data_IF_102346062189
#
_entry.id   IF_102346062189
#
_cell.length_a   1.000
_cell.length_b   1.000
_cell.length_c   1.000
_cell.angle_alpha   90.00
_cell.angle_beta   90.00
_cell.angle_gamma   90.00
#
_symmetry.space_group_name_H-M   'P 1'
#
loop_
_entity.id
_entity.type
_entity.pdbx_description
1 polymer ?
#
# COMPACT_ATOMS: atom_id res chain seq x y z
N UNK A 1 2.56 0.95 1.67
CA UNK A 1 1.78 2.57 2.00
C UNK A 1 2.79 2.65 0.99
N UNK A 2 3.95 2.52 1.19
CA UNK A 2 5.53 3.09 0.63
C UNK A 2 4.92 3.52 -0.92
N UNK A 3 4.72 2.87 -1.63
CA UNK A 3 4.00 3.57 -3.18
C UNK A 3 3.50 4.20 -2.93
N UNK A 4 3.07 5.20 -1.94
CA UNK A 4 2.34 6.66 -1.99
C UNK A 4 3.34 7.68 -2.05
N UNK A 5 4.70 7.37 -1.11
CA UNK A 5 6.03 8.25 -1.53
C UNK A 5 6.78 7.97 -3.02
N UNK A 6 6.80 6.57 -3.21
CA UNK A 6 7.21 6.60 -4.54
C UNK A 6 7.13 6.56 -6.07
N UNK A 7 5.69 6.21 -5.78
CA UNK A 7 5.71 6.16 -6.96
C UNK A 7 3.99 7.79 -7.17
N UNK A 8 3.57 7.92 -6.13
CA UNK A 8 2.79 9.24 -6.27
C UNK A 8 3.37 10.45 -5.42
N UNK A 9 4.64 10.26 -4.88
CA UNK A 9 4.66 11.78 -4.03
C UNK A 9 4.88 12.45 -4.97
N UNK A 10 5.27 12.32 -5.85
CA UNK A 10 5.80 13.62 -6.87
C UNK A 10 4.25 14.81 -7.34
N UNK A 11 3.49 13.26 -8.00
CA UNK A 11 2.10 13.78 -8.52
C UNK A 11 1.26 14.56 -6.91
N UNK A 12 1.75 14.62 -5.99
CA UNK A 12 1.14 14.42 -4.40
C UNK A 12 1.85 16.32 -3.78
N UNK A 13 2.81 16.32 -4.60
CA UNK A 13 4.01 17.64 -4.18
C UNK A 13 2.98 18.37 -4.82
N UNK A 14 3.55 18.72 -6.41
CA UNK A 14 3.71 19.09 -7.64
C UNK A 14 2.14 19.48 -8.21
N UNK A 15 0.99 18.73 -7.57
CA UNK A 15 -0.55 18.80 -8.24
C UNK A 15 -1.29 18.47 -7.15
N UNK A 16 -0.89 18.46 -5.75
CA UNK A 16 -2.19 18.05 -4.79
C UNK A 16 -2.90 16.66 -5.38
N UNK A 17 -2.56 15.86 -6.25
CA UNK A 17 -3.60 14.66 -6.65
C UNK A 17 -2.65 13.62 -7.19
N UNK A 18 -2.99 12.00 -7.15
CA UNK A 18 -2.66 10.91 -7.30
C UNK A 18 -3.56 10.50 -8.65
N UNK A 19 -3.19 9.94 -9.40
CA UNK A 19 -3.73 8.90 -10.39
C UNK A 19 -3.79 7.34 -10.21
N UNK A 20 -4.86 6.75 -9.72
CA UNK A 20 -5.22 5.22 -9.90
C UNK A 20 -6.31 4.89 -10.63
N UNK A 21 -7.14 3.96 -11.66
CA UNK A 21 -7.60 3.32 -11.85
C UNK A 21 -8.15 2.21 -11.14
N UNK A 22 -8.45 2.73 -10.14
CA UNK A 22 -9.24 1.71 -9.21
C UNK A 22 -10.52 1.91 -8.95
N UNK A 23 -11.42 2.93 -9.10
CA UNK A 23 -12.28 2.89 -8.45
C UNK A 23 -12.65 3.41 -7.66
N UNK A 24 -13.66 2.90 -6.64
CA UNK A 24 -13.83 2.57 -5.26
C UNK A 24 -13.65 1.87 -4.71
N UNK A 25 -12.83 0.66 -4.98
CA UNK A 25 -12.39 -0.16 -4.49
C UNK A 25 -11.85 0.01 -3.42
N UNK A 26 -11.25 -1.21 -2.82
CA UNK A 26 -11.09 -1.06 -1.02
C UNK A 26 -9.58 -2.19 -1.06
N UNK A 27 -8.55 -1.21 -0.96
CA UNK A 27 -7.08 -1.80 -0.42
C UNK A 27 -6.59 -2.32 0.69
N UNK A 28 -6.09 -3.65 1.50
CA UNK A 28 -5.76 -3.73 2.73
C UNK A 28 -3.89 -2.78 2.43
N UNK A 29 -3.68 -1.56 2.42
CA UNK A 29 -2.53 -1.18 2.48
C UNK A 29 -2.06 -1.44 3.64
N UNK A 30 -0.44 -2.61 3.65
CA UNK A 30 0.41 -2.79 4.22
C UNK A 30 1.78 -1.72 4.18
N UNK A 31 2.39 -1.31 5.76
CA UNK A 31 3.30 -1.00 5.85
C UNK A 31 4.52 -1.69 5.86
N UNK A 32 5.78 -1.34 5.00
CA UNK A 32 6.61 -2.23 4.57
C UNK A 32 7.77 -2.59 6.15
N UNK A 33 7.53 -1.44 6.84
CA UNK A 33 8.03 -1.54 8.37
C UNK A 33 7.47 -2.73 8.73
N UNK A 34 5.78 -3.17 8.59
CA UNK A 34 5.38 -4.12 9.59
C UNK A 34 5.43 -5.43 8.82
N UNK A 35 5.78 -5.71 7.24
CA UNK A 35 6.40 -6.73 6.32
C UNK A 35 8.25 -7.19 6.91
N UNK A 36 8.61 -6.17 6.89
CA UNK A 36 10.11 -6.19 7.45
C UNK A 36 10.11 -7.14 8.88
N UNK A 37 9.41 -6.11 9.56
CA UNK A 37 9.04 -6.83 10.93
C UNK A 37 8.36 -8.08 11.30
N UNK A 38 7.60 -8.69 10.61
CA UNK A 38 7.11 -10.11 10.53
C UNK A 38 7.88 -11.10 10.22
N UNK A 39 8.68 -10.72 8.91
CA UNK A 39 9.90 -11.16 8.21
C UNK A 39 10.70 -11.68 9.52
N UNK A 40 11.47 -10.81 9.98
CA UNK A 40 12.17 -10.83 11.02
C UNK A 40 11.88 -11.85 12.17
N UNK A 41 10.82 -11.50 12.71
CA UNK A 41 10.00 -12.29 13.48
C UNK A 41 10.78 -13.85 13.52
N UNK A 42 9.43 -14.32 12.00
CA UNK A 42 9.99 -15.29 11.73
C UNK A 42 10.94 -16.24 11.41
N UNK A 43 11.75 -15.57 10.73
CA UNK A 43 13.20 -15.72 10.81
C UNK A 43 14.15 -16.15 12.11
N UNK A 44 14.28 -14.92 12.74
CA UNK A 44 14.83 -15.13 14.30
C UNK A 44 14.06 -15.79 15.27
N UNK A 45 12.85 -16.11 15.06
CA UNK A 45 12.04 -17.17 16.18
C UNK A 45 12.63 -18.41 16.22
N UNK A 46 14.32 -18.64 17.03
CA UNK A 46 14.51 -19.72 17.36
C UNK A 46 14.48 -20.23 18.84
N UNK A 47 13.43 -21.21 18.56
CA UNK A 47 12.53 -21.65 20.22
C UNK A 47 13.62 -22.55 20.89
N UNK A 48 14.82 -22.46 21.70
CA UNK A 48 15.84 -23.21 21.85
C UNK A 48 15.99 -24.34 21.88
N UNK A 49 16.15 -24.48 20.06
CA UNK A 49 16.04 -26.39 19.74
C UNK A 49 15.28 -26.77 19.72
N UNK A 50 13.66 -26.35 19.39
CA UNK A 50 12.53 -26.39 19.13
C UNK A 50 11.97 -26.23 17.62
N UNK A 51 11.10 -26.62 17.13
CA UNK A 51 10.34 -26.63 15.83
C UNK A 51 9.71 -25.24 15.87
N UNK A 52 10.95 -24.24 14.79
CA UNK A 52 9.89 -22.85 14.46
C UNK A 52 8.25 -23.21 14.89
N UNK A 53 7.83 -22.04 15.56
CA UNK A 53 6.37 -22.30 15.43
C UNK A 53 5.61 -21.73 13.93
N UNK A 54 6.60 -21.21 13.36
CA UNK A 54 5.77 -20.32 11.47
C UNK A 54 6.29 -21.19 11.13
N UNK A 55 7.02 -22.46 11.03
CA UNK A 55 7.65 -23.44 10.21
C UNK A 55 6.75 -23.61 9.33
N UNK A 56 6.80 -23.86 7.93
CA UNK A 56 5.52 -24.11 6.53
C UNK A 56 4.41 -23.70 6.82
N UNK A 57 4.16 -22.86 7.56
CA UNK A 57 3.46 -22.02 6.69
C UNK A 57 3.14 -20.73 6.48
N UNK A 58 1.91 -20.26 5.90
CA UNK A 58 1.62 -18.81 4.80
C UNK A 58 0.85 -18.37 5.53
N UNK A 59 1.53 -16.72 5.22
CA UNK A 59 0.81 -15.61 6.07
C UNK A 59 0.32 -14.74 4.97
N UNK A 60 -0.58 -13.97 4.71
CA UNK A 60 -1.53 -12.83 4.00
C UNK A 60 -1.18 -11.67 4.98
N UNK A 61 -0.30 -10.76 4.26
CA UNK A 61 0.36 -9.76 5.23
C UNK A 61 -0.05 -8.46 5.11
N UNK A 62 -1.55 -7.98 5.62
CA UNK A 62 -2.30 -6.88 5.32
C UNK A 62 -2.08 -5.53 6.51
N UNK A 63 -2.14 -4.33 5.82
CA UNK A 63 -2.80 -3.22 6.49
C UNK A 63 -3.70 -3.79 7.60
N UNK A 64 -4.41 -2.98 8.47
CA UNK A 64 -5.21 -2.34 9.35
C UNK A 64 -6.59 -2.86 9.40
N UNK A 65 -6.57 -2.00 8.55
CA UNK A 65 -8.17 -1.65 7.63
C UNK A 65 -8.26 -1.42 6.30
N UNK A 66 -8.93 -2.20 5.62
CA UNK A 66 -9.24 -1.82 3.97
C UNK A 66 -9.88 -0.40 3.76
N UNK A 67 -9.00 0.32 2.71
CA UNK A 67 -9.25 1.24 2.74
C UNK A 67 -9.41 2.08 1.00
N UNK A 68 -10.44 2.53 0.71
CA UNK A 68 -10.65 3.19 -0.71
C UNK A 68 -9.41 4.24 -0.95
N UNK A 69 -8.81 4.48 -2.65
CA UNK A 69 -8.06 5.29 -2.78
C UNK A 69 -8.71 6.99 -2.11
N UNK A 70 -9.91 6.67 -2.20
CA UNK A 70 -10.41 8.29 -2.13
C UNK A 70 -10.09 8.46 -0.33
N UNK A 71 -10.50 7.26 0.34
CA UNK A 71 -10.03 7.44 2.05
C UNK A 71 -8.40 7.94 2.05
N UNK A 72 -7.50 6.92 1.45
CA UNK A 72 -6.54 7.15 1.69
C UNK A 72 -5.92 8.60 1.55
N UNK A 73 -6.90 9.61 0.19
CA UNK A 73 -6.58 11.06 0.14
C UNK A 73 -6.70 11.84 1.40
N UNK A 74 -7.99 10.94 1.52
CA UNK A 74 -8.79 12.13 2.79
C UNK A 74 -7.75 11.90 4.00
N UNK A 75 -7.22 10.93 4.44
CA UNK A 75 -6.18 10.95 5.39
C UNK A 75 -4.60 11.81 4.93
N UNK A 76 -4.89 11.62 4.15
CA UNK A 76 -3.19 11.98 3.58
C UNK A 76 -3.62 13.54 3.84
N UNK A 77 -4.04 13.85 3.61
CA UNK A 77 -5.21 15.58 3.39
C UNK A 77 -4.93 15.91 4.58
N UNK A 78 -5.40 15.25 5.82
CA UNK A 78 -5.88 15.65 7.03
C UNK A 78 -4.17 15.26 7.81
N UNK A 79 -3.28 14.69 7.40
CA UNK A 79 -2.14 14.43 8.11
C UNK A 79 -0.77 15.66 7.65
N UNK A 80 -1.15 15.76 5.98
CA UNK A 80 -0.18 16.92 5.46
C UNK A 80 -0.67 18.19 6.16
N UNK A 81 -1.73 18.27 6.16
CA UNK A 81 -2.25 19.74 5.98
C UNK A 81 -2.49 20.70 4.94
N UNK A 82 -2.42 20.04 3.71
CA UNK A 82 -3.11 20.62 2.49
C UNK A 82 -4.08 19.21 2.23
N UNK A 83 -4.90 19.97 0.97
CA UNK A 83 -6.21 18.87 0.26
C UNK A 83 -5.51 18.51 -0.50
N UNK A 84 -4.97 16.82 -0.71
CA UNK A 84 -5.01 15.54 -1.76
C UNK A 84 -6.05 15.34 -2.35
N UNK A 85 -6.04 15.34 -3.41
CA UNK A 85 -7.26 14.35 -4.13
C UNK A 85 -7.35 13.26 -4.88
N UNK A 86 -7.57 12.36 -4.64
CA UNK A 86 -7.89 10.59 -5.61
C UNK A 86 -8.50 11.31 -7.26
N UNK A 87 -7.79 10.65 -8.12
CA UNK A 87 -8.48 10.95 -9.83
C UNK A 87 -8.50 9.43 -9.65
N UNK A 88 -10.12 9.07 -10.31
CA UNK A 88 -9.94 8.17 -10.77
C UNK A 88 -9.73 8.17 -12.31
N UNK A 89 -8.92 7.39 -12.91
CA UNK A 89 -8.60 7.42 -14.22
C UNK A 89 -8.75 6.47 -15.08
N UNK A 90 -9.02 6.39 -16.44
CA UNK A 90 -9.07 5.02 -17.20
C UNK A 90 -8.03 4.23 -17.42
N UNK A 91 -7.85 3.28 -18.07
CA UNK A 91 -6.96 2.14 -17.73
C UNK A 91 -5.86 2.94 -18.74
N UNK A 92 -6.45 3.14 -20.01
CA UNK A 92 -5.90 3.90 -21.17
C UNK A 92 -5.22 5.27 -20.80
N UNK A 93 -5.86 6.23 -20.24
CA UNK A 93 -4.80 7.37 -19.21
C UNK A 93 -3.62 6.85 -18.39
N UNK A 94 -3.87 5.95 -18.07
CA UNK A 94 -2.49 5.13 -16.82
C UNK A 94 -1.60 4.50 -17.63
N UNK A 95 -1.85 3.71 -18.41
CA UNK A 95 -1.48 3.70 -20.04
C UNK A 95 -0.02 4.44 -20.26
N UNK A 96 -1.34 5.55 -20.94
CA UNK A 96 -0.18 6.57 -21.83
C UNK A 96 0.62 7.71 -20.40
N UNK A 97 0.06 7.82 -18.90
CA UNK A 97 0.74 8.55 -17.96
C UNK A 97 2.17 7.93 -17.69
N UNK A 98 2.38 5.81 -17.88
CA UNK A 98 3.28 5.46 -17.64
C UNK A 98 4.11 5.51 -18.78
N UNK A 99 3.95 5.18 -20.24
CA UNK A 99 4.48 5.32 -21.11
C UNK A 99 5.55 7.03 -21.10
N UNK A 100 4.98 8.24 -21.32
CA UNK A 100 5.61 9.30 -21.06
C UNK A 100 6.27 9.02 -19.80
N UNK A 101 6.58 8.50 -18.89
CA UNK A 101 8.07 8.41 -18.21
C UNK A 101 8.89 7.06 -18.12
N UNK A 102 8.20 6.61 -19.14
CA UNK A 102 9.17 5.88 -19.86
C UNK A 102 9.35 4.35 -19.07
N UNK A 103 8.30 4.35 -18.90
CA UNK A 103 7.84 2.56 -18.34
C UNK A 103 8.03 1.93 -19.59
N UNK A 104 8.46 0.20 -19.73
CA UNK A 104 8.19 -0.73 -20.90
C UNK A 104 7.04 -1.31 -20.57
N UNK A 105 6.42 -1.48 -22.04
CA UNK A 105 5.39 -2.31 -22.22
C UNK A 105 5.05 -3.26 -21.65
N UNK A 106 5.92 -4.22 -20.77
CA UNK A 106 5.45 -5.24 -19.97
C UNK A 106 5.44 -4.86 -18.52
N UNK A 107 6.06 -4.10 -18.56
CA UNK A 107 5.34 -3.77 -16.57
C UNK A 107 4.21 -2.85 -16.72
N UNK A 108 3.86 -2.10 -17.72
CA UNK A 108 2.93 -1.41 -18.20
C UNK A 108 1.31 -2.31 -18.08
N UNK A 109 1.84 -3.55 -18.73
CA UNK A 109 0.63 -4.72 -18.34
C UNK A 109 0.53 -5.05 -17.76
N UNK A 110 1.33 -5.59 -16.59
CA UNK A 110 1.31 -6.01 -15.39
C UNK A 110 1.01 -4.97 -14.61
N UNK A 111 0.89 -3.54 -14.39
CA UNK A 111 0.09 -2.77 -13.58
C UNK A 111 -1.21 -2.65 -13.96
N UNK A 112 -1.53 -2.36 -15.22
CA UNK A 112 -3.32 -2.02 -15.63
C UNK A 112 -3.67 -3.77 -15.02
N UNK A 113 -2.92 -5.10 -15.05
CA UNK A 113 -3.66 -5.74 -14.83
C UNK A 113 -3.88 -5.92 -13.21
N UNK A 114 -3.01 -5.61 -12.77
CA UNK A 114 -2.97 -5.32 -10.85
C UNK A 114 -4.14 -4.56 -10.91
N UNK A 115 -4.22 -3.55 -11.49
CA UNK A 115 -5.47 -2.35 -11.04
C UNK A 115 -6.34 -2.96 -11.18
N UNK A 116 -7.03 -4.42 -12.38
CA UNK A 116 -8.35 -4.50 -12.49
C UNK A 116 -8.51 -5.56 -11.68
N UNK A 117 -7.50 -6.48 -10.92
CA UNK A 117 -7.33 -7.30 -9.38
C UNK A 117 -8.29 -6.63 -8.71
N UNK A 118 -7.05 -5.62 -8.15
CA UNK A 118 -7.67 -4.29 -6.99
C UNK A 118 -9.06 -3.50 -7.68
N UNK A 119 -9.42 -3.32 -8.85
CA UNK A 119 -11.05 -3.02 -8.88
C UNK A 119 -12.24 -3.90 -9.22
N UNK A 120 -11.72 -5.19 -8.94
CA UNK A 120 -12.54 -6.72 -8.70
C UNK A 120 -12.60 -6.68 -7.78
N UNK A 121 -11.85 -6.06 -6.28
CA UNK A 121 -12.20 -6.19 -4.74
C UNK A 121 -11.28 -6.78 -4.36
N UNK A 122 -10.43 -7.75 -5.37
CA UNK A 122 -9.11 -8.98 -4.46
C UNK A 122 -8.31 -8.02 -3.64
N UNK A 123 -8.29 -6.81 -3.36
CA UNK A 123 -7.02 -6.40 -2.60
C UNK A 123 -8.01 -5.95 -1.00
N UNK A 124 -9.06 -6.18 -0.76
CA UNK A 124 -9.57 -5.57 0.57
C UNK A 124 -9.67 -6.80 1.39
N UNK A 125 -9.14 -7.65 1.22
CA UNK A 125 -9.07 -8.52 2.87
C UNK A 125 -8.13 -8.07 3.70
N UNK A 126 -8.73 -8.33 5.32
CA UNK A 126 -7.24 -8.33 5.92
C UNK A 126 -7.14 -9.29 7.08
N UNK A 127 -5.77 -9.41 7.47
CA UNK A 127 -5.65 -10.62 8.21
C UNK A 127 -5.08 -9.86 9.64
N UNK A 128 -4.79 -10.83 10.59
CA UNK A 128 -4.67 -10.71 11.68
C UNK A 128 -2.87 -11.14 12.28
N UNK A 129 -2.28 -11.47 10.91
CA UNK A 129 -0.80 -12.03 10.73
C UNK A 129 -0.08 -11.38 11.03
N UNK A 130 -0.12 -9.79 10.67
CA UNK A 130 1.38 -8.55 11.60
C UNK A 130 0.95 -8.83 12.93
N UNK A 131 0.01 -8.53 13.86
CA UNK A 131 -0.16 -8.85 14.99
C UNK A 131 -0.23 -10.20 15.37
N UNK A 132 -0.11 -11.22 15.23
CA UNK A 132 0.16 -12.41 15.72
C UNK A 132 1.16 -13.08 15.20
N UNK A 133 2.04 -12.08 14.56
CA UNK A 133 3.34 -12.49 14.60
C UNK A 133 4.60 -11.51 15.12
N UNK A 134 3.87 -10.66 15.00
CA UNK A 134 4.73 -9.76 15.95
C UNK A 134 4.16 -8.86 17.30
N UNK A 135 3.14 -9.48 17.80
CA UNK A 135 2.53 -8.90 18.82
C UNK A 135 1.96 -7.60 18.87
N UNK A 136 1.96 -6.89 17.70
CA UNK A 136 1.63 -5.57 17.59
C UNK A 136 0.82 -5.33 16.36
N UNK A 137 -0.18 -4.43 16.56
CA UNK A 137 -0.99 -3.91 15.60
C UNK A 137 -0.31 -3.34 14.56
N UNK A 138 -1.10 -3.71 12.72
CA UNK A 138 -0.63 -3.12 11.76
C UNK A 138 -0.21 -1.65 11.52
N UNK A 139 0.86 -0.88 11.50
CA UNK A 139 0.79 0.63 11.62
C UNK A 139 -0.32 1.00 10.84
N UNK A 140 -1.11 2.06 11.41
CA UNK A 140 -2.24 2.21 10.39
C UNK A 140 -1.87 3.62 9.22
N UNK A 141 -2.93 3.54 8.41
CA UNK A 141 -2.34 4.22 7.47
C UNK A 141 -2.47 6.21 7.96
N UNK A 142 -3.14 6.30 8.48
CA UNK A 142 -2.71 7.57 9.63
C UNK A 142 -1.21 7.93 10.24
N UNK A 143 -0.83 7.12 10.75
CA UNK A 143 0.11 6.84 11.44
C UNK A 143 1.94 7.15 9.98
N UNK A 144 1.53 6.05 9.09
CA UNK A 144 1.93 6.05 8.09
C UNK A 144 2.32 7.69 7.26
N UNK A 145 0.51 8.14 7.06
CA UNK A 145 0.79 9.75 7.16
C UNK A 145 1.60 10.54 7.34
N UNK A 146 1.46 10.23 8.81
CA UNK A 146 2.19 11.21 9.60
C UNK A 146 3.38 11.37 9.39
N UNK A 147 4.14 9.88 9.99
CA UNK A 147 5.52 9.80 9.33
C UNK A 147 6.05 9.99 8.07
N UNK A 148 5.44 9.89 7.14
CA UNK A 148 5.65 10.43 5.77
C UNK A 148 5.64 11.75 5.88
N UNK A 149 4.95 12.69 5.99
CA UNK A 149 4.34 13.80 5.85
C UNK A 149 5.25 15.03 4.81
N UNK A 150 6.59 15.01 5.37
CA UNK A 150 8.02 15.82 4.45
C UNK A 150 7.45 15.46 2.54
N UNK A 151 7.41 14.47 2.88
CA UNK A 151 7.66 13.15 1.66
C UNK A 151 6.48 13.87 0.67
N UNK A 152 5.41 14.56 0.74
CA UNK A 152 3.75 15.19 0.17
C UNK A 152 3.53 16.69 0.14
N UNK A 153 4.53 17.12 1.47
CA UNK A 153 4.47 18.67 0.78
C UNK A 153 5.22 19.60 -0.13
#
# INVERSE_FOLDING_TARGET
MQNFVTQFGYTIRTQNAFYVPAGDAKMSFVDARDIGATAARILTNNNNGGRNQYENKAYDITGQNALSYKQAADILSNEVGKKISYMDITEDNARDGMKQIGMGEWFINIMIELFRIIRAGYGSETTAAVEYVTGRKPISFAQFAKDYAEAFR
#
